data_IF_935179888410
#
_entry.id   IF_935179888410
#
_cell.length_a   1.000
_cell.length_b   1.000
_cell.length_c   1.000
_cell.angle_alpha   90.00
_cell.angle_beta   90.00
_cell.angle_gamma   90.00
#
_symmetry.space_group_name_H-M   'P 1'
#
loop_
_entity.id
_entity.type
_entity.pdbx_description
1 polymer ?
#
# COMPACT_ATOMS: atom_id res chain seq x y z
N UNK A 1 -3.96 17.38 -17.57
CA UNK A 1 -3.65 17.16 -16.43
C UNK A 1 -4.21 15.53 -16.32
N UNK A 2 -3.36 14.86 -15.97
CA UNK A 2 -3.46 13.61 -15.50
C UNK A 2 -4.14 13.79 -13.87
N UNK A 3 -5.41 12.62 -13.72
CA UNK A 3 -6.00 12.70 -12.82
C UNK A 3 -4.89 11.54 -12.02
N UNK A 4 -4.19 11.96 -11.02
CA UNK A 4 -3.83 10.97 -10.40
C UNK A 4 -4.56 10.16 -9.07
N UNK A 5 -5.29 9.17 -9.47
CA UNK A 5 -5.94 8.25 -9.11
C UNK A 5 -6.02 7.65 -7.24
N UNK A 6 -5.59 8.43 -6.51
CA UNK A 6 -5.56 8.74 -5.31
C UNK A 6 -6.72 7.68 -4.48
N UNK A 7 -6.20 6.14 -4.00
CA UNK A 7 -7.06 5.34 -3.52
C UNK A 7 -6.27 5.03 -2.23
N UNK A 8 -7.44 4.69 -1.27
CA UNK A 8 -6.96 4.38 -0.38
C UNK A 8 -8.38 4.01 1.14
N UNK A 9 -7.62 3.59 2.23
CA UNK A 9 -8.23 3.20 3.35
C UNK A 9 -7.19 3.94 4.36
N UNK A 10 -8.15 4.31 5.22
CA UNK A 10 -7.34 5.67 6.56
C UNK A 10 -8.74 5.11 7.89
N UNK A 11 -7.23 5.24 8.94
CA UNK A 11 -8.12 5.85 9.82
C UNK A 11 -7.14 6.82 9.94
N UNK A 12 -7.40 7.97 10.99
CA UNK A 12 -6.51 8.86 11.52
C UNK A 12 -7.04 9.59 12.84
N UNK A 13 -6.32 9.99 13.94
CA UNK A 13 -6.65 11.06 14.59
C UNK A 13 -5.29 12.34 14.56
N UNK A 14 -6.14 13.16 13.91
CA UNK A 14 -5.69 14.48 13.65
C UNK A 14 -5.45 15.89 14.88
N UNK A 15 -5.70 15.08 15.89
CA UNK A 15 -5.19 16.06 17.34
C UNK A 15 -5.47 15.70 18.21
N UNK A 16 -4.83 16.37 19.58
CA UNK A 16 -4.96 15.24 21.11
C UNK A 16 -3.87 14.24 20.95
N UNK A 17 -4.27 13.54 22.08
CA UNK A 17 -3.30 12.07 22.56
C UNK A 17 -3.94 11.45 21.96
N UNK A 18 -4.43 11.12 21.41
CA UNK A 18 -5.42 10.02 20.80
C UNK A 18 -4.60 8.65 19.70
N UNK A 19 -4.57 7.53 20.17
CA UNK A 19 -3.93 6.66 19.21
C UNK A 19 -4.97 6.52 17.77
N UNK A 20 -3.87 6.39 16.71
CA UNK A 20 -4.99 5.85 15.28
C UNK A 20 -5.33 4.65 15.97
N UNK A 21 -6.55 4.40 14.94
CA UNK A 21 -7.41 3.29 14.48
C UNK A 21 -6.54 2.14 13.84
N UNK A 22 -7.13 1.00 14.00
CA UNK A 22 -6.62 -0.27 13.81
C UNK A 22 -7.72 -0.34 12.13
N UNK A 23 -6.73 -0.75 11.56
CA UNK A 23 -7.10 -1.26 10.17
C UNK A 23 -6.81 -2.74 9.98
N UNK A 24 -7.97 -3.63 9.75
CA UNK A 24 -7.83 -4.90 8.97
C UNK A 24 -8.33 -5.84 8.03
N UNK A 25 -7.60 -6.14 7.72
CA UNK A 25 -8.18 -7.02 5.96
C UNK A 25 -7.81 -8.04 6.02
N UNK A 26 -8.83 -9.12 5.94
CA UNK A 26 -9.01 -10.51 6.33
C UNK A 26 -9.87 -11.20 4.68
N UNK A 27 -8.50 -11.96 4.19
CA UNK A 27 -8.79 -12.82 3.63
C UNK A 27 -9.38 -12.35 1.60
N UNK A 28 -8.81 -11.24 1.27
CA UNK A 28 -9.06 -11.20 0.11
C UNK A 28 -8.07 -11.88 -1.03
N UNK A 29 -9.00 -12.40 -2.03
CA UNK A 29 -8.13 -13.40 -2.87
C UNK A 29 -7.09 -12.37 -3.79
N UNK A 30 -7.19 -11.14 -3.73
CA UNK A 30 -6.59 -10.50 -4.59
C UNK A 30 -6.29 -8.99 -3.44
N UNK A 31 -5.52 -8.45 -2.94
CA UNK A 31 -5.14 -7.02 -2.46
C UNK A 31 -4.44 -6.17 -3.53
N UNK A 32 -4.87 -5.16 -3.92
CA UNK A 32 -4.10 -4.78 -5.07
C UNK A 32 -4.14 -3.17 -4.76
N UNK A 33 -2.82 -2.76 -4.63
CA UNK A 33 -2.78 -1.40 -4.71
C UNK A 33 -1.61 -0.15 -5.45
N UNK A 34 -2.76 0.33 -6.41
CA UNK A 34 -1.84 1.15 -7.68
C UNK A 34 -1.56 2.59 -7.15
N UNK A 35 -0.67 2.88 -7.04
CA UNK A 35 -0.55 4.38 -6.42
C UNK A 35 -1.47 4.69 -5.41
N UNK A 36 -1.58 3.14 -4.43
CA UNK A 36 -2.90 3.54 -3.10
C UNK A 36 -2.04 3.64 -1.70
N UNK A 37 -2.96 3.80 -0.81
CA UNK A 37 -2.41 3.66 0.10
C UNK A 37 -3.29 3.21 1.78
N UNK A 38 -2.99 2.61 1.92
CA UNK A 38 -3.61 2.26 3.55
C UNK A 38 -2.72 3.10 4.80
N UNK A 39 -3.62 3.64 5.72
CA UNK A 39 -2.99 4.61 6.95
C UNK A 39 -3.79 4.40 8.10
N UNK A 40 -2.92 4.49 9.04
CA UNK A 40 -3.30 4.34 10.30
C UNK A 40 -3.00 5.35 11.48
N UNK A 41 -2.92 6.55 11.29
CA UNK A 41 -2.34 8.01 11.71
C UNK A 41 -2.64 8.67 12.78
N UNK A 42 -1.92 8.58 13.61
CA UNK A 42 -2.11 9.91 14.81
C UNK A 42 -1.59 10.98 14.73
N UNK A 43 -1.64 11.77 15.46
CA UNK A 43 -0.53 13.45 15.18
C UNK A 43 0.41 13.25 16.95
N UNK A 44 -0.68 13.07 18.23
CA UNK A 44 0.42 12.90 19.36
C UNK A 44 0.14 11.69 20.02
N UNK A 45 -1.05 10.75 19.78
CA UNK A 45 -0.59 9.81 20.07
C UNK A 45 -0.05 8.69 19.20
N UNK A 46 0.31 7.27 19.84
CA UNK A 46 0.72 5.82 18.64
C UNK A 46 -0.40 6.14 17.51
N UNK A 47 0.41 5.76 16.72
CA UNK A 47 -0.16 5.25 15.35
C UNK A 47 -0.89 3.73 15.32
N UNK A 48 -2.10 3.40 14.95
CA UNK A 48 -2.52 2.41 15.14
C UNK A 48 -2.01 1.31 14.52
N UNK A 49 -2.88 -0.11 14.53
CA UNK A 49 -2.28 -1.44 14.41
C UNK A 49 -2.78 -1.19 12.60
N UNK A 50 -2.05 -2.08 11.66
CA UNK A 50 -2.77 -2.11 10.48
C UNK A 50 -2.30 -4.26 10.61
N UNK A 51 -3.44 -4.79 10.35
CA UNK A 51 -3.35 -6.34 10.36
C UNK A 51 -3.67 -6.64 8.58
N UNK A 52 -2.99 -7.16 7.91
CA UNK A 52 -3.51 -7.57 6.57
C UNK A 52 -3.18 -9.12 6.44
N UNK A 53 -3.95 -9.84 6.27
CA UNK A 53 -3.86 -11.56 5.61
C UNK A 53 -4.55 -11.35 4.23
N UNK A 54 -4.11 -11.81 2.96
CA UNK A 54 -4.16 -11.87 1.38
C UNK A 54 -3.97 -13.17 0.90
N UNK A 55 -4.22 -13.63 0.05
CA UNK A 55 -3.54 -14.51 -1.07
C UNK A 55 -2.83 -14.04 -1.81
N UNK A 56 -3.11 -12.89 -2.44
CA UNK A 56 -1.74 -12.19 -2.79
C UNK A 56 -2.05 -10.79 -2.79
N UNK A 57 -1.11 -9.92 -2.42
CA UNK A 57 -0.67 -8.45 -2.58
C UNK A 57 0.08 -8.11 -3.72
N UNK A 58 -0.24 -7.11 -4.00
CA UNK A 58 0.25 -6.62 -5.66
C UNK A 58 -0.11 -5.01 -4.59
N UNK A 59 1.51 -4.53 -5.22
CA UNK A 59 1.51 -3.25 -4.79
C UNK A 59 2.41 -2.59 -6.03
N UNK A 60 2.31 -1.37 -6.51
CA UNK A 60 3.12 -0.73 -7.22
C UNK A 60 4.23 0.19 -6.34
N UNK A 61 5.50 0.65 -6.79
CA UNK A 61 6.33 1.14 -6.62
C UNK A 61 6.05 2.69 -5.53
N UNK A 62 5.01 3.00 -5.62
CA UNK A 62 4.73 4.69 -5.23
C UNK A 62 3.34 4.48 -3.95
N UNK A 63 2.86 3.11 -3.87
CA UNK A 63 1.71 2.42 -2.63
C UNK A 63 2.58 2.46 -1.55
N UNK A 64 1.06 2.94 -0.30
CA UNK A 64 2.09 3.14 1.03
C UNK A 64 1.40 2.23 1.75
N UNK A 65 1.93 1.72 2.81
CA UNK A 65 1.10 1.10 3.73
C UNK A 65 1.66 1.77 5.50
N UNK A 66 1.11 2.23 6.04
CA UNK A 66 1.66 3.37 6.73
C UNK A 66 0.85 2.95 8.41
N UNK A 67 1.17 2.91 9.55
CA UNK A 67 0.70 3.43 11.01
C UNK A 67 1.63 4.55 11.91
N UNK A 68 1.90 5.23 10.78
CA UNK A 68 3.10 6.36 11.84
C UNK A 68 2.24 7.54 12.57
N UNK A 69 2.72 8.19 13.64
CA UNK A 69 2.88 9.31 14.59
C UNK A 69 3.29 10.43 14.35
N UNK A 70 2.71 11.37 13.98
CA UNK A 70 3.53 12.62 13.97
C UNK A 70 4.40 12.89 15.27
N UNK A 71 4.37 12.69 16.35
CA UNK A 71 4.92 13.13 17.92
C UNK A 71 6.02 11.68 17.56
N UNK A 72 5.98 10.43 16.90
CA UNK A 72 7.10 9.63 17.09
C UNK A 72 7.15 7.87 17.59
N UNK A 73 5.81 8.03 18.03
CA UNK A 73 5.15 6.54 18.17
C UNK A 73 4.72 5.80 17.49
N UNK A 74 5.22 4.88 16.48
CA UNK A 74 4.64 4.17 15.32
C UNK A 74 3.65 3.44 15.92
N UNK A 75 2.71 2.74 15.08
CA UNK A 75 1.83 1.52 15.32
C UNK A 75 2.38 0.42 14.52
N UNK A 76 1.38 -0.50 14.48
CA UNK A 76 2.23 -1.95 13.99
C UNK A 76 1.78 -1.95 12.73
N UNK A 77 2.57 -2.99 11.95
CA UNK A 77 2.07 -3.14 10.40
C UNK A 77 2.68 -4.53 10.07
N UNK A 78 1.67 -5.41 10.25
CA UNK A 78 1.42 -6.73 10.17
C UNK A 78 0.90 -7.20 8.87
N UNK A 79 1.76 -7.99 7.84
CA UNK A 79 1.11 -8.48 6.66
C UNK A 79 1.98 -9.72 6.39
N UNK A 80 0.64 -10.52 5.69
CA UNK A 80 1.10 -11.94 6.10
C UNK A 80 0.21 -12.52 4.59
N UNK A 81 0.89 -11.71 3.18
CA UNK A 81 0.91 -12.59 2.19
C UNK A 81 1.76 -12.31 1.54
N UNK A 82 1.80 -13.66 0.32
CA UNK A 82 2.78 -13.68 -1.00
C UNK A 82 2.75 -12.18 -1.19
N UNK A 83 4.34 -11.76 -0.96
CA UNK A 83 4.10 -10.40 -1.54
C UNK A 83 5.16 -10.76 -3.18
N UNK A 84 3.93 -10.26 -4.38
CA UNK A 84 4.11 -10.40 -5.34
C UNK A 84 5.23 -8.81 -6.23
N UNK A 85 6.50 -9.05 -5.75
CA UNK A 85 7.12 -7.72 -6.48
C UNK A 85 6.90 -7.50 -8.18
N UNK A 86 6.23 -6.91 -8.90
CA UNK A 86 6.56 -6.91 -10.13
C UNK A 86 7.39 -6.06 -10.77
N UNK A 87 7.73 -5.84 -10.23
CA UNK A 87 9.50 -5.49 -10.77
C UNK A 87 10.42 -6.47 -11.38
N UNK A 88 9.91 -7.51 -11.25
CA UNK A 88 10.75 -8.93 -11.33
C UNK A 88 10.13 -9.00 -12.77
N UNK A 89 8.89 -8.56 -12.75
CA UNK A 89 8.03 -9.19 -14.29
C UNK A 89 8.22 -7.93 -15.73
N UNK A 90 8.94 -7.50 -15.44
CA UNK A 90 9.09 -5.87 -16.31
C UNK A 90 10.16 -6.57 -17.27
N UNK A 91 9.54 -7.44 -18.22
CA UNK A 91 10.32 -8.15 -19.30
C UNK A 91 10.44 -6.73 -20.54
N UNK A 92 11.22 -6.15 -20.64
CA UNK A 92 11.57 -5.24 -21.94
C UNK A 92 11.24 -6.05 -22.98
N UNK A 93 10.19 -6.24 -23.60
CA UNK A 93 10.09 -6.92 -25.14
C UNK A 93 11.26 -6.78 -25.68
N UNK A 94 11.70 -7.87 -26.50
CA UNK A 94 12.69 -6.91 -27.46
C UNK A 94 12.27 -6.99 -28.61
N UNK A 95 12.56 -5.51 -28.60
CA UNK A 95 12.20 -4.87 -29.68
C UNK A 95 12.97 -5.57 -31.25
N UNK A 96 12.51 -6.43 -31.78
CA UNK A 96 13.14 -6.55 -33.03
C UNK A 96 11.89 -6.55 -34.05
N UNK A 97 11.44 -5.47 -34.64
CA UNK A 97 10.62 -5.38 -35.73
C UNK A 97 10.96 -6.04 -36.78
N UNK A 98 10.14 -7.09 -37.07
CA UNK A 98 10.47 -8.15 -38.38
C UNK A 98 9.92 -7.10 -39.18
N UNK A 99 10.90 -6.37 -40.04
CA UNK A 99 10.84 -5.78 -41.30
C UNK A 99 10.44 -6.33 -42.15
N UNK A 100 9.07 -6.77 -42.24
CA UNK A 100 8.45 -7.48 -43.58
C UNK A 100 8.37 -6.64 -44.97
N UNK A 101 9.07 -6.40 -45.44
CA UNK A 101 8.84 -5.41 -46.50
C UNK A 101 9.74 -6.88 -47.62
N UNK A 102 8.85 -7.51 -48.39
CA UNK A 102 9.48 -8.43 -49.86
C UNK A 102 8.86 -7.46 -50.75
#
# INVERSE_FOLDING_TARGET
MGTSLDSGINTSVRGGTGDGGNITIESPQFLVLNQGHIKAQAYEGRGGNIQITSEQLIASPCSQISASSKLGIDGEVEIDAPEVNLDDFLVVLPGSFVDAST
#
